data_IF_542338150698
#
_entry.id   IF_542338150698
#
_cell.length_a   1.000
_cell.length_b   1.000
_cell.length_c   1.000
_cell.angle_alpha   90.00
_cell.angle_beta   90.00
_cell.angle_gamma   90.00
#
_symmetry.space_group_name_H-M   'P 1'
#
loop_
_entity.id
_entity.type
_entity.pdbx_description
1 polymer ?
#
# COMPACT_ATOMS: atom_id res chain seq x y z
N UNK A 1 54.28 -19.87 -37.42
CA UNK A 1 52.40 -20.25 -37.85
C UNK A 1 51.68 -20.12 -36.58
N UNK A 2 51.79 -19.00 -36.09
CA UNK A 2 50.60 -18.95 -34.48
C UNK A 2 50.48 -17.43 -33.87
N UNK A 3 49.92 -16.73 -34.30
CA UNK A 3 49.27 -15.17 -33.51
C UNK A 3 48.46 -14.88 -34.76
N UNK A 4 46.77 -15.23 -34.59
CA UNK A 4 46.11 -13.93 -34.75
C UNK A 4 44.89 -14.69 -34.06
N UNK A 5 44.53 -13.49 -32.79
CA UNK A 5 43.85 -13.52 -31.77
C UNK A 5 44.58 -12.78 -30.53
N UNK A 6 43.56 -11.70 -30.73
CA UNK A 6 43.98 -10.86 -29.38
C UNK A 6 43.88 -9.26 -29.46
N UNK A 7 42.56 -8.62 -30.27
CA UNK A 7 41.39 -7.57 -30.06
C UNK A 7 40.68 -8.32 -29.99
N UNK A 8 39.50 -6.89 -29.27
CA UNK A 8 38.21 -7.20 -28.14
C UNK A 8 38.47 -7.54 -27.22
N UNK A 9 39.01 -6.85 -26.26
CA UNK A 9 38.66 -6.78 -24.61
C UNK A 9 39.26 -5.34 -24.66
N UNK A 10 38.23 -4.12 -24.76
CA UNK A 10 38.39 -2.84 -24.12
C UNK A 10 37.24 -2.11 -24.59
N UNK A 11 35.80 -2.62 -24.34
CA UNK A 11 35.07 -1.08 -24.37
C UNK A 11 33.71 -1.20 -23.15
N UNK A 12 34.09 -0.55 -22.19
CA UNK A 12 33.21 0.04 -21.33
C UNK A 12 32.60 -0.50 -19.87
N UNK A 13 34.05 -0.10 -19.22
CA UNK A 13 33.60 0.13 -17.41
C UNK A 13 32.14 1.28 -17.66
N UNK A 14 31.54 0.63 -17.54
CA UNK A 14 29.69 1.00 -16.89
C UNK A 14 29.94 0.52 -15.78
N UNK A 15 30.43 0.80 -14.79
CA UNK A 15 30.08 1.08 -13.09
C UNK A 15 28.68 0.99 -12.65
N UNK A 16 27.71 0.00 -12.95
CA UNK A 16 26.56 -0.35 -12.64
C UNK A 16 26.68 -0.61 -11.53
N UNK A 17 26.19 0.35 -9.78
CA UNK A 17 26.45 0.09 -8.61
C UNK A 17 25.55 -1.23 -8.67
N UNK A 18 24.80 -1.35 -9.01
CA UNK A 18 23.79 -2.84 -8.85
C UNK A 18 24.32 -3.88 -9.25
N UNK A 19 25.12 -3.95 -9.76
CA UNK A 19 26.58 -5.21 -10.14
C UNK A 19 27.41 -5.39 -9.08
N UNK A 20 28.07 -4.33 -8.65
CA UNK A 20 28.72 -4.63 -7.33
C UNK A 20 27.76 -4.75 -6.47
N UNK A 21 26.55 -4.74 -6.27
CA UNK A 21 25.91 -5.21 -5.34
C UNK A 21 25.44 -6.95 -5.19
N UNK A 22 25.17 -7.21 -6.61
CA UNK A 22 25.34 -8.83 -6.80
C UNK A 22 26.49 -9.76 -6.43
N UNK A 23 27.64 -9.07 -7.37
CA UNK A 23 29.15 -9.57 -6.82
C UNK A 23 29.85 -9.53 -5.34
N UNK A 24 29.43 -8.35 -4.43
CA UNK A 24 29.54 -7.81 -3.11
C UNK A 24 29.09 -9.07 -2.55
N UNK A 25 27.34 -9.91 -2.92
CA UNK A 25 26.84 -10.71 -2.20
C UNK A 25 27.33 -12.21 -2.13
N UNK A 26 28.54 -12.16 -3.19
CA UNK A 26 29.18 -13.30 -3.25
C UNK A 26 30.09 -13.52 -2.80
N UNK A 27 30.82 -12.22 -2.25
CA UNK A 27 32.02 -11.81 -1.07
C UNK A 27 31.88 -12.04 -0.03
N UNK A 28 30.07 -11.30 0.80
CA UNK A 28 29.53 -11.08 1.50
C UNK A 28 29.38 -12.87 2.47
N UNK A 29 29.67 -13.77 1.64
CA UNK A 29 29.57 -14.72 2.91
C UNK A 29 31.04 -14.99 3.83
N UNK A 30 31.55 -13.46 3.78
CA UNK A 30 32.65 -13.37 4.58
C UNK A 30 32.19 -12.00 5.78
N UNK A 31 31.70 -11.24 5.22
CA UNK A 31 31.44 -9.90 6.28
C UNK A 31 29.85 -10.27 6.85
N UNK A 32 29.73 -10.28 8.13
CA UNK A 32 28.39 -10.80 8.62
C UNK A 32 27.43 -9.28 9.04
N UNK A 33 27.61 -8.62 8.07
CA UNK A 33 26.65 -7.62 8.10
C UNK A 33 26.44 -6.86 6.71
N UNK A 34 24.79 -6.74 6.48
CA UNK A 34 24.44 -6.31 5.19
C UNK A 34 24.97 -4.97 4.41
N UNK A 35 25.14 -4.72 3.32
CA UNK A 35 25.83 -3.86 2.63
C UNK A 35 25.28 -2.80 2.44
N UNK A 36 23.75 -2.88 3.02
CA UNK A 36 22.75 -1.70 2.83
C UNK A 36 23.11 -1.14 3.83
N UNK A 37 23.16 0.17 4.39
CA UNK A 37 23.82 0.89 5.76
C UNK A 37 22.87 1.09 6.43
N UNK A 38 20.96 1.24 6.01
CA UNK A 38 19.68 0.99 6.83
C UNK A 38 19.30 -0.33 7.02
N UNK A 39 19.83 -1.33 6.65
CA UNK A 39 19.46 -2.44 6.74
C UNK A 39 20.80 -3.28 8.09
N UNK A 40 21.83 -2.53 7.88
CA UNK A 40 23.07 -2.89 8.63
C UNK A 40 22.24 -1.95 9.95
N UNK A 41 22.02 -0.89 10.05
CA UNK A 41 22.00 -0.25 11.50
C UNK A 41 20.48 -0.32 12.35
N UNK A 42 19.56 -1.73 11.81
CA UNK A 42 18.17 -1.97 12.05
C UNK A 42 18.36 -2.98 12.62
N UNK A 43 18.52 -3.84 11.56
CA UNK A 43 18.40 -5.23 11.41
C UNK A 43 19.64 -6.20 12.51
N UNK A 44 19.56 -7.20 13.47
CA UNK A 44 20.86 -7.99 14.04
C UNK A 44 21.10 -8.63 13.43
N UNK A 45 22.42 -8.92 13.68
CA UNK A 45 23.06 -9.99 12.56
C UNK A 45 22.90 -11.36 13.33
N UNK A 46 22.27 -11.20 14.63
CA UNK A 46 22.58 -12.35 15.14
C UNK A 46 21.11 -13.06 15.77
N UNK A 47 21.06 -13.96 15.78
CA UNK A 47 19.59 -14.56 15.98
C UNK A 47 19.64 -15.77 17.01
N UNK A 48 18.86 -15.92 18.13
CA UNK A 48 18.90 -17.34 19.08
C UNK A 48 17.86 -18.01 18.50
N UNK A 49 17.73 -18.95 17.93
CA UNK A 49 16.99 -20.24 17.09
C UNK A 49 16.33 -21.20 18.24
N UNK A 50 16.55 -20.51 19.83
CA UNK A 50 16.01 -21.90 20.90
C UNK A 50 14.29 -21.09 21.65
N UNK A 51 14.58 -19.77 21.27
CA UNK A 51 12.96 -18.89 21.68
C UNK A 51 11.50 -19.26 21.12
N UNK A 52 10.87 -19.40 21.99
CA UNK A 52 9.50 -20.30 21.56
C UNK A 52 8.95 -18.79 20.90
N UNK A 53 8.13 -19.56 20.11
CA UNK A 53 7.57 -18.61 18.94
C UNK A 53 6.47 -18.46 19.16
N UNK A 54 5.22 -20.35 18.76
CA UNK A 54 3.94 -20.16 18.65
C UNK A 54 3.40 -20.83 20.10
N UNK A 55 3.46 -20.07 21.01
CA UNK A 55 2.90 -20.45 22.31
C UNK A 55 1.39 -19.93 22.57
N UNK A 56 0.71 -20.49 23.38
CA UNK A 56 -0.74 -19.88 23.71
C UNK A 56 -0.91 -18.42 23.40
N UNK A 57 -0.04 -17.66 23.85
CA UNK A 57 -0.43 -16.14 24.24
C UNK A 57 -0.45 -15.75 22.49
N UNK A 58 0.68 -16.38 21.63
CA UNK A 58 0.40 -16.41 19.89
C UNK A 58 -0.62 -16.46 19.87
N UNK A 59 -1.39 -17.77 19.93
CA UNK A 59 -2.52 -18.28 19.32
C UNK A 59 -3.59 -17.41 19.70
N UNK A 60 -3.92 -16.42 20.90
CA UNK A 60 -4.95 -16.12 21.78
C UNK A 60 -5.26 -14.56 21.04
N UNK A 61 -3.35 -13.92 21.16
CA UNK A 61 -3.62 -12.78 20.51
C UNK A 61 -3.36 -12.43 18.97
N UNK A 62 -3.07 -13.09 18.30
CA UNK A 62 -2.98 -13.62 16.87
C UNK A 62 -4.09 -13.19 16.29
N UNK A 63 -5.28 -14.11 16.87
CA UNK A 63 -6.50 -14.71 16.69
C UNK A 63 -7.14 -13.18 17.29
N UNK A 64 -7.22 -12.68 18.33
CA UNK A 64 -7.56 -11.20 18.41
C UNK A 64 -7.51 -10.53 17.97
N UNK A 65 -6.10 -9.96 17.58
CA UNK A 65 -6.12 -9.29 16.68
C UNK A 65 -6.32 -8.81 15.43
N UNK A 66 -6.26 -9.97 14.83
CA UNK A 66 -7.08 -10.50 13.41
C UNK A 66 -8.72 -9.71 13.39
N UNK A 67 -9.32 -10.61 13.98
CA UNK A 67 -10.39 -10.18 13.86
C UNK A 67 -10.64 -8.81 14.42
N UNK A 68 -10.21 -8.30 15.37
CA UNK A 68 -10.50 -6.95 15.61
C UNK A 68 -10.35 -6.22 14.73
N UNK A 69 -8.92 -6.10 14.03
CA UNK A 69 -8.41 -5.20 12.69
C UNK A 69 -8.99 -5.33 11.68
N UNK A 70 -9.49 -6.84 11.43
CA UNK A 70 -9.81 -7.01 10.11
C UNK A 70 -11.53 -6.47 10.24
N UNK A 71 -12.18 -6.31 11.11
CA UNK A 71 -13.61 -5.50 11.20
C UNK A 71 -13.60 -4.31 11.03
N UNK A 72 -12.79 -3.79 11.91
CA UNK A 72 -12.21 -1.94 12.02
C UNK A 72 -12.06 -1.98 10.46
N UNK A 73 -11.07 -2.55 9.85
CA UNK A 73 -11.04 -1.86 8.40
C UNK A 73 -11.35 -2.17 7.48
N UNK A 74 -12.14 -3.39 7.51
CA UNK A 74 -13.48 -3.63 6.62
C UNK A 74 -14.62 -2.39 6.71
N UNK A 75 -14.66 -2.07 7.86
CA UNK A 75 -15.83 -1.20 8.24
C UNK A 75 -15.14 0.59 7.69
N UNK A 76 -14.13 1.02 7.80
CA UNK A 76 -13.30 1.99 7.87
C UNK A 76 -13.13 1.96 6.47
N UNK A 77 -13.47 0.76 5.31
CA UNK A 77 -13.17 0.79 3.63
C UNK A 77 -13.90 1.92 3.12
N UNK A 78 -15.54 1.92 3.47
CA UNK A 78 -16.10 2.64 2.86
C UNK A 78 -16.54 4.06 3.38
N UNK A 79 -15.19 4.75 3.70
CA UNK A 79 -15.17 6.16 3.90
C UNK A 79 -14.88 6.82 3.02
N UNK A 80 -15.03 7.64 2.67
CA UNK A 80 -14.22 8.39 1.28
C UNK A 80 -12.79 8.59 1.98
N UNK A 81 -12.39 8.87 2.73
CA UNK A 81 -11.07 8.45 3.74
C UNK A 81 -10.50 7.45 4.15
N UNK A 82 -10.55 6.52 3.34
CA UNK A 82 -10.03 5.21 4.59
C UNK A 82 -9.68 5.54 5.40
N UNK A 83 -9.86 4.71 6.92
CA UNK A 83 -8.87 4.77 7.84
C UNK A 83 -8.31 3.03 8.12
N UNK A 84 -7.35 3.31 8.33
CA UNK A 84 -6.57 1.63 8.24
C UNK A 84 -5.66 1.64 9.09
N UNK A 85 -5.53 0.51 10.23
CA UNK A 85 -5.04 -0.19 11.57
C UNK A 85 -4.37 -0.39 10.93
N UNK A 86 -2.13 -0.48 10.93
CA UNK A 86 -1.41 -1.18 10.23
C UNK A 86 -0.93 -1.84 11.59
N UNK A 87 0.21 -2.93 11.32
CA UNK A 87 0.78 -3.66 12.11
C UNK A 87 1.10 -3.10 13.09
N UNK A 88 1.53 -1.47 12.89
CA UNK A 88 2.83 -0.95 14.46
C UNK A 88 1.60 -1.15 15.40
N UNK A 89 0.24 -0.70 14.74
CA UNK A 89 -0.78 -0.70 16.59
C UNK A 89 -0.62 -2.04 16.80
N UNK A 90 -0.56 -2.95 16.46
CA UNK A 90 -0.45 -4.16 16.92
C UNK A 90 0.94 -4.40 17.70
N UNK A 91 1.97 -4.32 17.09
CA UNK A 91 3.14 -4.13 18.25
C UNK A 91 3.46 -3.13 19.00
N UNK A 92 2.88 -2.29 18.85
CA UNK A 92 2.58 -1.49 20.29
C UNK A 92 1.36 -1.84 21.39
N UNK A 93 0.59 -2.41 20.94
CA UNK A 93 -0.93 -3.11 21.84
C UNK A 93 0.11 -4.51 22.26
N UNK A 94 0.27 -5.20 21.57
CA UNK A 94 0.83 -6.82 21.84
C UNK A 94 1.85 -6.97 23.15
N UNK A 95 3.13 -5.97 22.83
CA UNK A 95 3.80 -5.95 24.13
C UNK A 95 3.17 -5.62 25.42
N UNK A 96 2.58 -4.71 25.52
CA UNK A 96 2.19 -4.46 27.19
C UNK A 96 1.46 -5.85 27.86
N UNK A 97 0.33 -6.23 26.75
CA UNK A 97 -0.40 -7.10 26.44
C UNK A 97 0.73 -8.44 27.05
N UNK A 98 1.44 -9.18 26.11
CA UNK A 98 2.31 -10.12 26.02
C UNK A 98 3.21 -10.18 27.33
N UNK A 99 3.84 -9.28 28.00
CA UNK A 99 4.30 -9.17 29.29
C UNK A 99 3.14 -9.21 30.36
N UNK A 100 2.22 -8.65 30.00
CA UNK A 100 1.20 -9.30 31.28
C UNK A 100 0.58 -10.13 31.16
N UNK A 101 0.63 -11.11 30.16
CA UNK A 101 0.31 -12.40 29.97
C UNK A 101 1.45 -13.64 30.48
N UNK A 102 2.30 -13.03 29.89
CA UNK A 102 3.38 -13.69 30.91
C UNK A 102 3.90 -13.79 32.05
N UNK A 103 3.36 -12.40 33.00
CA UNK A 103 3.34 -12.57 34.55
C UNK A 103 2.36 -13.22 35.30
N UNK A 104 0.86 -12.95 34.60
CA UNK A 104 -0.38 -13.92 35.19
C UNK A 104 -0.63 -15.19 34.86
N UNK A 105 -0.27 -15.74 33.44
CA UNK A 105 0.10 -16.92 33.07
C UNK A 105 0.60 -18.22 34.14
N UNK A 106 -0.10 -19.37 34.18
CA UNK A 106 0.55 -20.34 35.31
C UNK A 106 2.19 -20.94 34.38
N UNK A 107 3.09 -21.43 34.84
CA UNK A 107 4.61 -21.65 34.26
C UNK A 107 4.23 -22.71 33.23
N UNK A 108 4.14 -23.15 32.03
CA UNK A 108 4.28 -24.17 31.70
C UNK A 108 3.87 -24.32 30.34
N UNK A 109 2.90 -25.28 29.90
CA UNK A 109 2.29 -24.94 27.91
C UNK A 109 1.75 -23.51 27.80
N UNK A 110 0.64 -23.12 29.30
CA UNK A 110 0.47 -21.59 28.85
C UNK A 110 1.44 -20.40 28.76
N UNK A 111 2.65 -20.84 29.47
CA UNK A 111 3.96 -19.32 29.75
C UNK A 111 5.18 -20.16 29.59
N UNK A 112 5.56 -21.02 28.58
CA UNK A 112 6.78 -21.35 28.65
C UNK A 112 7.98 -20.78 28.64
N UNK A 113 7.98 -19.32 29.03
CA UNK A 113 8.76 -18.32 29.64
C UNK A 113 8.66 -16.73 29.06
N UNK A 114 9.58 -16.18 29.73
CA UNK A 114 9.34 -14.62 28.92
C UNK A 114 8.56 -14.21 27.73
N UNK A 115 7.98 -13.26 27.87
CA UNK A 115 7.54 -12.71 26.53
C UNK A 115 8.64 -11.97 25.54
N UNK A 116 9.01 -13.07 24.52
CA UNK A 116 9.99 -12.22 23.73
C UNK A 116 10.16 -11.56 21.97
N UNK A 117 10.68 -11.31 21.27
CA UNK A 117 10.67 -10.74 20.44
C UNK A 117 9.98 -11.86 19.10
N UNK A 118 10.04 -13.19 19.11
CA UNK A 118 10.14 -14.15 18.18
C UNK A 118 8.30 -14.22 18.18
N UNK A 119 7.98 -14.22 19.24
CA UNK A 119 6.35 -14.28 19.56
C UNK A 119 6.36 -13.10 19.14
N UNK A 120 6.68 -12.12 19.93
CA UNK A 120 5.64 -10.63 19.54
C UNK A 120 5.53 -10.16 17.96
N UNK A 121 6.88 -10.80 17.43
CA UNK A 121 6.68 -10.62 15.73
C UNK A 121 5.69 -11.21 14.81
N UNK A 122 5.27 -12.68 15.43
CA UNK A 122 4.22 -13.73 14.59
C UNK A 122 2.98 -12.79 14.81
N UNK A 123 2.77 -12.46 15.97
CA UNK A 123 1.83 -12.05 16.68
C UNK A 123 1.22 -10.76 15.73
N UNK A 124 2.33 -10.15 15.55
CA UNK A 124 1.88 -8.66 14.95
C UNK A 124 2.15 -8.90 13.36
N UNK A 125 2.55 -10.41 12.64
CA UNK A 125 2.55 -10.94 11.18
C UNK A 125 1.06 -11.24 10.96
N UNK A 126 0.92 -12.59 11.75
CA UNK A 126 -0.68 -12.81 11.66
C UNK A 126 -1.54 -11.70 11.54
N UNK A 127 -1.54 -11.44 12.38
CA UNK A 127 -2.75 -9.83 12.32
C UNK A 127 -2.61 -9.08 11.49
N UNK A 128 -1.36 -8.94 10.80
CA UNK A 128 -1.07 -7.45 9.33
C UNK A 128 -1.87 -8.81 8.19
N UNK A 129 -1.39 -10.10 8.47
CA UNK A 129 -2.09 -10.63 7.26
C UNK A 129 -3.74 -10.77 7.14
N UNK A 130 -4.44 -10.54 8.55
CA UNK A 130 -5.78 -10.52 8.23
C UNK A 130 -6.28 -8.86 8.58
N UNK A 131 -5.30 -7.63 8.10
CA UNK A 131 -5.54 -6.36 8.64
C UNK A 131 -6.19 -5.95 6.95
N UNK A 132 -5.68 -6.39 5.58
CA UNK A 132 -6.22 -5.97 4.30
C UNK A 132 -7.75 -5.82 4.11
N UNK A 133 -8.43 -5.47 3.84
CA UNK A 133 -9.73 -5.43 2.94
C UNK A 133 -9.55 -6.11 1.77
N UNK A 134 -10.28 -7.79 1.64
CA UNK A 134 -10.43 -8.57 0.63
C UNK A 134 -10.91 -7.78 -0.52
N UNK A 135 -10.40 -7.55 -2.00
CA UNK A 135 -11.06 -6.95 -3.23
C UNK A 135 -12.29 -7.88 -3.63
N UNK A 136 -12.73 -8.84 -3.42
CA UNK A 136 -13.85 -9.34 -3.34
C UNK A 136 -15.50 -9.19 -2.65
N UNK A 137 -14.79 -8.35 -1.45
CA UNK A 137 -16.19 -7.20 -0.85
C UNK A 137 -16.68 -6.84 -1.41
N UNK A 138 -15.91 -5.86 -2.50
CA UNK A 138 -15.98 -4.48 -3.91
C UNK A 138 -17.44 -5.01 -4.53
N UNK A 139 -16.98 -6.74 -5.00
CA UNK A 139 -17.72 -7.30 -5.62
C UNK A 139 -19.15 -7.66 -5.36
N UNK A 140 -19.32 -8.09 -3.87
CA UNK A 140 -20.76 -8.45 -3.40
C UNK A 140 -20.92 -7.25 -3.18
N UNK A 141 -20.66 -6.03 -2.31
CA UNK A 141 -21.18 -4.64 -2.46
C UNK A 141 -21.92 -4.76 -3.25
N UNK A 142 -21.19 -4.22 -3.97
CA UNK A 142 -21.56 -3.68 -5.77
C UNK A 142 -22.93 -4.39 -6.32
N UNK A 143 -22.86 -5.79 -6.17
CA UNK A 143 -23.93 -7.03 -6.37
C UNK A 143 -25.10 -7.03 -5.54
N UNK A 144 -24.65 -6.25 -4.40
CA UNK A 144 -26.27 -6.58 -3.73
C UNK A 144 -26.67 -4.96 -3.68
N UNK A 145 -25.97 -3.82 -3.41
CA UNK A 145 -26.25 -2.87 -3.39
C UNK A 145 -27.24 -1.91 -4.97
N UNK A 146 -26.02 -2.09 -5.72
CA UNK A 146 -26.59 -1.89 -6.84
C UNK A 146 -26.94 -2.75 -8.05
N UNK A 147 -27.26 -3.70 -7.73
CA UNK A 147 -28.41 -5.16 -8.74
C UNK A 147 -28.87 -5.56 -7.85
N UNK A 148 -29.23 -5.39 -6.50
CA UNK A 148 -30.19 -6.20 -5.82
C UNK A 148 -29.97 -7.97 -5.83
N UNK A 149 -28.65 -8.16 -5.90
CA UNK A 149 -28.53 -9.61 -6.51
C UNK A 149 -27.84 -10.35 -5.00
N UNK A 150 -28.61 -11.50 -4.29
CA UNK A 150 -27.61 -12.16 -3.60
C UNK A 150 -27.93 -13.42 -3.51
N UNK A 151 -25.91 -13.80 -3.44
CA UNK A 151 -26.12 -14.81 -3.76
C UNK A 151 -25.63 -16.03 -2.59
N UNK A 152 -26.12 -15.62 -1.45
CA UNK A 152 -26.10 -16.17 -0.19
C UNK A 152 -24.84 -15.93 0.73
N UNK A 153 -24.49 -16.39 2.29
CA UNK A 153 -23.23 -16.46 3.00
C UNK A 153 -21.77 -17.23 1.88
N UNK A 154 -22.18 -18.41 2.07
CA UNK A 154 -21.39 -19.80 1.61
C UNK A 154 -20.83 -19.33 0.48
N UNK A 155 -21.86 -18.72 -0.58
CA UNK A 155 -21.38 -18.33 -1.98
C UNK A 155 -19.89 -17.05 -1.97
N UNK A 156 -20.84 -16.10 -1.26
CA UNK A 156 -19.82 -15.01 -0.99
C UNK A 156 -18.56 -15.13 0.24
N UNK A 157 -18.52 -15.86 0.89
CA UNK A 157 -17.88 -16.70 1.68
C UNK A 157 -16.46 -17.52 1.02
N UNK A 158 -17.09 -18.03 -0.11
CA UNK A 158 -16.22 -19.18 -0.78
C UNK A 158 -15.35 -18.17 -2.03
N UNK A 159 -16.18 -16.97 -2.80
CA UNK A 159 -15.57 -15.99 -3.21
C UNK A 159 -14.34 -15.58 -2.69
N UNK A 160 -14.64 -14.69 -1.61
CA UNK A 160 -13.68 -14.49 -0.71
C UNK A 160 -12.34 -14.93 -0.07
N UNK A 161 -12.65 -16.60 0.09
CA UNK A 161 -11.66 -17.08 0.71
C UNK A 161 -10.92 -17.78 -0.56
N UNK A 162 -11.29 -17.53 -1.68
CA UNK A 162 -10.82 -18.57 -3.31
C UNK A 162 -10.04 -17.23 -3.35
N UNK A 163 -10.18 -16.43 -3.59
CA UNK A 163 -9.75 -14.67 -4.08
C UNK A 163 -8.52 -14.77 -3.18
N UNK A 164 -8.32 -15.06 -1.96
CA UNK A 164 -7.15 -14.33 -1.12
C UNK A 164 -6.47 -16.05 -0.33
N UNK A 165 -6.76 -17.21 -1.05
CA UNK A 165 -6.02 -18.19 -0.95
C UNK A 165 -5.08 -18.42 -2.64
N UNK A 166 -5.63 -17.74 -3.59
CA UNK A 166 -4.81 -17.59 -4.86
C UNK A 166 -3.75 -16.46 -4.64
N UNK A 167 -3.97 -15.81 -4.17
CA UNK A 167 -3.05 -14.31 -3.49
C UNK A 167 -2.32 -15.25 -2.40
N UNK A 168 -2.23 -15.75 -1.56
CA UNK A 168 -0.67 -16.71 -0.93
C UNK A 168 -0.46 -17.52 -1.89
N UNK A 169 -1.09 -17.87 -2.65
CA UNK A 169 -0.32 -19.00 -3.02
C UNK A 169 0.90 -18.39 -4.17
N UNK A 170 0.48 -17.20 -4.72
CA UNK A 170 1.59 -16.86 -5.61
C UNK A 170 2.50 -16.31 -4.75
N UNK A 171 2.46 -15.73 -3.35
CA UNK A 171 3.30 -14.63 -2.61
C UNK A 171 4.16 -16.14 -2.24
N UNK A 172 3.74 -17.38 -1.81
CA UNK A 172 4.42 -18.93 -1.27
C UNK A 172 5.50 -18.84 -2.95
N UNK A 173 4.89 -18.89 -4.26
CA UNK A 173 5.99 -18.89 -5.42
C UNK A 173 6.76 -17.57 -5.37
N UNK A 174 6.58 -16.48 -5.40
CA UNK A 174 7.50 -15.49 -5.23
C UNK A 174 8.49 -15.24 -4.23
N UNK A 175 8.71 -16.00 -3.07
CA UNK A 175 9.54 -15.72 -2.30
C UNK A 175 10.44 -16.12 -2.56
N UNK A 176 10.85 -16.88 -3.47
CA UNK A 176 12.35 -17.73 -3.52
C UNK A 176 12.98 -16.40 -4.20
N UNK A 177 12.41 -15.07 -5.23
CA UNK A 177 12.55 -14.18 -5.76
C UNK A 177 12.48 -12.41 -5.13
N UNK A 178 11.43 -12.79 -4.85
CA UNK A 178 11.17 -11.19 -3.42
C UNK A 178 11.57 -10.88 -2.40
N UNK A 179 12.11 -12.27 -1.59
CA UNK A 179 12.77 -12.43 -0.11
C UNK A 179 13.56 -12.94 0.50
N UNK A 180 13.69 -13.88 -0.19
CA UNK A 180 15.25 -14.54 0.11
C UNK A 180 16.29 -13.65 0.02
N UNK A 181 16.29 -13.46 -1.53
CA UNK A 181 17.94 -12.46 -2.15
C UNK A 181 18.08 -11.67 -1.19
N UNK A 182 19.57 -11.06 -0.44
CA UNK A 182 19.45 -10.54 0.33
C UNK A 182 19.55 -8.58 -0.27
N UNK A 183 19.62 -8.67 -1.60
CA UNK A 183 19.88 -7.23 -2.70
C UNK A 183 18.16 -6.82 -2.61
N UNK A 184 16.64 -7.61 -2.05
CA UNK A 184 15.72 -7.07 -1.61
C UNK A 184 15.19 -6.88 -0.48
N UNK A 185 15.04 -5.84 -0.61
CA UNK A 185 14.71 -4.74 0.70
C UNK A 185 13.20 -4.20 0.51
N UNK A 186 12.43 -3.88 1.52
CA UNK A 186 11.32 -3.65 1.99
C UNK A 186 11.18 -2.62 2.60
N UNK A 187 11.56 -0.91 2.33
CA UNK A 187 12.00 -0.01 3.35
C UNK A 187 10.28 -0.37 4.26
N UNK A 188 9.17 -0.20 4.03
CA UNK A 188 8.35 -0.07 4.79
C UNK A 188 8.40 -1.59 6.27
N UNK A 189 8.93 -2.29 5.93
CA UNK A 189 9.27 -3.49 6.82
C UNK A 189 10.46 -3.33 8.06
N UNK A 190 11.21 -2.52 7.53
CA UNK A 190 12.32 -1.66 8.52
C UNK A 190 11.99 -0.85 9.31
N UNK A 191 10.97 0.36 9.08
CA UNK A 191 10.31 0.71 10.16
C UNK A 191 9.97 -0.25 11.28
N UNK A 192 9.24 -1.52 11.06
CA UNK A 192 8.64 -2.48 11.84
C UNK A 192 9.71 -3.02 12.52
N UNK A 193 10.52 -3.10 11.77
CA UNK A 193 11.83 -4.00 12.42
C UNK A 193 12.46 -3.25 13.49
N UNK A 194 12.82 -2.05 12.89
CA UNK A 194 13.39 -1.10 14.07
C UNK A 194 12.38 -0.62 15.49
N UNK A 195 10.84 -0.88 15.78
CA UNK A 195 9.90 -0.73 16.73
C UNK A 195 10.51 -1.98 17.05
N UNK A 196 10.20 -2.94 16.69
CA UNK A 196 10.30 -4.39 17.33
C UNK A 196 11.88 -4.49 18.27
N UNK A 197 12.86 -3.75 17.42
CA UNK A 197 13.86 -3.92 18.29
C UNK A 197 13.95 -2.79 19.44
N UNK A 198 13.50 -1.74 19.43
CA UNK A 198 13.53 -0.21 20.53
C UNK A 198 12.63 -0.93 21.60
N UNK A 199 11.42 -2.35 21.59
CA UNK A 199 10.94 -2.49 22.18
C UNK A 199 10.94 -3.74 23.46
N UNK A 200 12.16 -4.15 22.26
CA UNK A 200 12.68 -5.41 22.91
C UNK A 200 14.37 -5.69 23.76
N UNK A 201 14.86 -4.23 23.13
CA UNK A 201 16.31 -4.22 23.33
C UNK A 201 16.19 -3.24 25.06
N UNK A 202 17.08 -3.61 25.73
CA UNK A 202 17.20 -2.41 26.90
C UNK A 202 18.29 -1.45 26.44
N UNK A 203 17.74 0.12 27.11
CA UNK A 203 18.70 1.10 26.32
C UNK A 203 19.41 1.25 27.31
N UNK A 204 21.04 1.29 27.13
CA UNK A 204 21.49 2.05 27.69
C UNK A 204 21.64 3.41 27.36
N UNK A 205 20.61 4.36 28.19
CA UNK A 205 20.45 5.75 27.62
C UNK A 205 21.75 6.81 28.91
N UNK A 206 22.19 7.22 28.14
CA UNK A 206 22.96 8.53 28.53
C UNK A 206 22.32 9.52 29.50
N UNK A 207 22.45 10.19 30.28
CA UNK A 207 22.13 11.22 30.64
C UNK A 207 21.60 12.02 30.44
N UNK A 208 19.78 11.91 30.57
CA UNK A 208 19.01 13.34 29.63
C UNK A 208 18.85 12.72 28.05
N UNK A 209 18.75 11.66 27.71
CA UNK A 209 18.25 10.86 26.30
C UNK A 209 17.07 10.50 26.85
N UNK A 210 15.99 10.99 26.28
CA UNK A 210 14.72 10.37 26.00
C UNK A 210 14.72 8.94 25.86
N UNK A 211 14.25 7.83 25.93
CA UNK A 211 14.03 6.42 25.50
C UNK A 211 13.15 5.98 24.72
N UNK A 212 13.47 5.58 23.23
CA UNK A 212 12.39 5.88 22.22
C UNK A 212 11.06 5.58 22.76
N UNK A 213 11.17 4.19 23.51
CA UNK A 213 9.40 4.16 24.56
C UNK A 213 8.89 5.89 24.68
N UNK A 214 9.98 6.83 25.44
CA UNK A 214 8.78 7.63 26.07
C UNK A 214 8.61 8.76 25.12
N UNK A 215 9.57 8.78 24.05
CA UNK A 215 9.47 9.69 22.53
C UNK A 215 8.13 9.45 21.75
N UNK A 216 8.16 8.28 21.62
CA UNK A 216 6.75 7.65 21.30
C UNK A 216 5.52 7.58 22.23
N UNK A 217 5.37 7.22 23.45
CA UNK A 217 4.25 7.60 24.43
C UNK A 217 4.02 9.49 23.98
N UNK A 218 5.03 10.08 24.03
CA UNK A 218 4.73 11.79 23.93
C UNK A 218 3.79 11.44 22.75
N UNK A 219 5.08 11.59 21.61
CA UNK A 219 4.22 11.41 20.06
C UNK A 219 2.71 11.09 20.35
N UNK A 220 2.99 9.58 20.81
CA UNK A 220 0.85 9.56 20.51
C UNK A 220 0.36 9.81 21.16
N UNK A 221 0.02 10.30 22.31
CA UNK A 221 -1.06 11.31 22.88
C UNK A 221 -0.98 12.53 22.00
N UNK A 222 0.18 13.16 21.96
CA UNK A 222 -0.07 14.38 20.65
C UNK A 222 -0.43 14.29 19.94
N UNK A 223 -0.73 13.22 18.85
CA UNK A 223 -1.38 13.06 17.57
C UNK A 223 -2.63 12.48 18.42
N UNK A 224 -2.89 11.69 19.29
CA UNK A 224 -4.11 11.54 19.96
C UNK A 224 -5.33 12.91 19.87
N UNK A 225 -4.43 13.91 20.80
CA UNK A 225 -5.34 15.03 20.80
C UNK A 225 -5.43 15.99 19.76
N UNK A 226 -4.20 16.01 18.81
CA UNK A 226 -3.76 16.53 17.58
C UNK A 226 -4.77 16.00 16.54
N UNK A 227 -5.74 14.75 16.04
CA UNK A 227 -6.46 14.09 15.61
C UNK A 227 -7.93 14.93 15.93
N UNK A 228 -8.14 15.38 17.03
CA UNK A 228 -9.12 15.99 17.44
C UNK A 228 -9.75 17.46 16.37
N UNK A 229 -8.47 18.44 16.15
CA UNK A 229 -8.62 19.55 16.06
C UNK A 229 -9.03 19.34 14.27
N UNK A 230 -8.32 18.34 13.14
CA UNK A 230 -8.94 18.60 11.83
C UNK A 230 -10.48 17.84 11.75
N UNK A 231 -10.31 16.58 12.80
CA UNK A 231 -11.54 15.43 12.31
C UNK A 231 -12.89 16.72 13.29
N UNK A 232 -13.18 17.03 13.92
CA UNK A 232 -13.79 17.41 15.11
C UNK A 232 -13.94 19.22 15.37
N UNK A 233 -13.04 19.71 15.91
CA UNK A 233 -12.86 21.10 16.56
C UNK A 233 -12.96 21.93 15.11
N UNK A 234 -12.04 21.75 13.88
CA UNK A 234 -11.96 22.67 12.76
C UNK A 234 -11.86 21.98 11.70
N UNK A 235 -12.89 21.17 11.07
CA UNK A 235 -12.33 19.97 10.48
C UNK A 235 -12.43 20.94 8.88
N UNK A 236 -11.90 22.57 8.57
CA UNK A 236 -11.72 23.16 7.11
C UNK A 236 -10.30 23.07 7.16
N UNK A 237 -9.59 22.53 7.77
CA UNK A 237 -7.68 22.16 8.39
C UNK A 237 -7.46 20.97 7.45
N UNK A 238 -8.91 20.08 7.64
CA UNK A 238 -8.72 18.94 6.74
C UNK A 238 -8.40 18.87 4.71
N UNK A 239 -9.01 19.94 4.73
CA UNK A 239 -8.53 20.30 3.61
C UNK A 239 -9.02 22.02 2.80
N UNK A 240 -8.07 22.57 2.45
CA UNK A 240 -8.11 23.52 2.70
C UNK A 240 -7.29 24.29 0.75
N UNK A 241 -8.91 23.84 0.21
CA UNK A 241 -8.59 24.66 -1.35
C UNK A 241 -8.33 26.48 -1.30
N UNK A 242 -7.45 26.55 -1.33
CA UNK A 242 -7.59 28.51 -1.19
C UNK A 242 -7.49 28.76 -2.46
N UNK A 243 -7.02 27.84 -3.35
CA UNK A 243 -7.31 28.40 -4.89
C UNK A 243 -8.60 28.81 -5.27
N UNK A 244 -9.47 28.12 -4.73
CA UNK A 244 -11.27 28.48 -4.51
C UNK A 244 -11.37 29.72 -4.50
N UNK A 245 -10.56 29.81 -3.01
CA UNK A 245 -10.81 31.55 -2.72
C UNK A 245 -11.11 32.85 -3.66
N UNK A 246 -9.73 32.65 -4.93
CA UNK A 246 -9.44 33.57 -5.75
C UNK A 246 -10.66 34.16 -6.16
N UNK A 247 -11.48 33.04 -6.99
CA UNK A 247 -12.88 33.03 -7.79
C UNK A 247 -13.55 32.06 -7.64
N UNK A 248 -14.33 32.15 -6.29
CA UNK A 248 -15.93 30.99 -5.70
C UNK A 248 -16.43 30.80 -6.71
N UNK A 249 -16.91 31.95 -7.13
CA UNK A 249 -18.35 31.62 -8.58
C UNK A 249 -17.45 31.05 -9.54
N UNK A 250 -16.26 30.63 -10.03
CA UNK A 250 -15.72 29.98 -10.85
C UNK A 250 -15.57 28.50 -11.24
N UNK A 251 -16.80 27.95 -12.01
CA UNK A 251 -16.09 26.63 -12.10
C UNK A 251 -15.23 26.23 -12.60
N UNK A 252 -13.94 26.83 -13.78
CA UNK A 252 -12.96 26.44 -13.48
C UNK A 252 -11.95 26.40 -12.63
N UNK A 253 -12.06 27.30 -11.65
CA UNK A 253 -10.88 27.42 -10.50
C UNK A 253 -11.74 26.32 -10.21
N UNK A 254 -13.13 25.75 -9.26
CA UNK A 254 -13.48 24.69 -9.03
C UNK A 254 -12.90 23.49 -9.05
N UNK A 255 -12.75 23.18 -10.84
CA UNK A 255 -12.72 21.50 -10.95
C UNK A 255 -11.15 21.53 -11.07
N UNK A 256 -10.09 23.04 -11.24
CA UNK A 256 -9.28 22.85 -10.85
C UNK A 256 -8.30 22.34 -9.38
N UNK A 257 -9.14 23.81 -8.49
CA UNK A 257 -8.49 23.92 -7.67
C UNK A 257 -9.49 23.17 -6.08
N UNK A 258 -10.20 22.59 -6.81
CA UNK A 258 -11.42 22.15 -5.78
C UNK A 258 -11.42 20.58 -4.90
N UNK A 259 -11.85 20.72 -3.95
CA UNK A 259 -12.00 18.99 -3.42
C UNK A 259 -12.28 17.90 -4.05
N UNK A 260 -13.57 18.21 -4.78
CA UNK A 260 -14.20 17.43 -6.06
C UNK A 260 -13.64 17.50 -7.39
N UNK A 261 -12.40 18.13 -7.07
CA UNK A 261 -11.69 18.49 -8.67
C UNK A 261 -10.17 17.71 -8.89
N UNK A 262 -9.37 18.50 -9.23
CA UNK A 262 -8.34 18.12 -9.34
C UNK A 262 -7.31 17.94 -8.10
N UNK A 263 -7.82 18.82 -7.77
CA UNK A 263 -7.24 19.11 -6.17
C UNK A 263 -5.67 19.84 -6.44
N UNK A 264 -5.76 20.99 -6.94
CA UNK A 264 -4.50 22.08 -7.08
C UNK A 264 -4.20 22.81 -6.13
N UNK A 265 -3.34 22.83 -5.75
CA UNK A 265 -2.81 23.17 -4.48
C UNK A 265 -3.79 23.20 -3.15
N UNK A 266 -4.70 22.65 -3.01
CA UNK A 266 -5.20 21.86 -1.91
C UNK A 266 -4.38 21.50 -0.86
N UNK A 267 -4.22 21.99 0.40
CA UNK A 267 -3.31 21.20 1.17
C UNK A 267 -4.08 20.68 2.66
N UNK A 268 -3.72 19.82 3.14
CA UNK A 268 -4.49 19.09 4.37
C UNK A 268 -3.40 19.05 5.58
N UNK A 269 -4.12 19.28 6.61
CA UNK A 269 -3.76 19.17 7.75
C UNK A 269 -4.12 18.18 8.60
N UNK A 270 -4.93 17.14 7.90
CA UNK A 270 -5.28 16.07 8.43
C UNK A 270 -4.36 14.79 8.12
N UNK A 271 -3.57 14.14 8.48
CA UNK A 271 -3.02 12.92 8.31
C UNK A 271 -3.22 11.98 7.69
N UNK A 272 -4.73 11.75 8.35
CA UNK A 272 -6.03 10.78 7.94
C UNK A 272 -6.14 11.24 6.60
N UNK A 273 -6.77 12.12 5.45
CA UNK A 273 -6.53 12.18 4.46
C UNK A 273 -5.32 12.91 3.32
N UNK A 274 -4.41 12.89 4.31
CA UNK A 274 -2.92 13.05 3.39
C UNK A 274 -1.78 11.00 3.14
N UNK A 275 -2.85 10.49 4.14
CA UNK A 275 -2.23 8.72 4.17
C UNK A 275 -3.72 8.28 3.57
N UNK A 276 -4.72 8.43 3.30
CA UNK A 276 -5.91 7.50 2.64
C UNK A 276 -5.56 6.79 1.69
N UNK A 277 -5.17 6.85 0.53
CA UNK A 277 -4.95 6.73 -0.78
C UNK A 277 -2.97 5.78 -0.53
N UNK A 278 -2.18 6.79 -0.42
CA UNK A 278 -1.09 7.05 -0.68
C UNK A 278 -0.21 5.89 0.24
N UNK A 279 -1.03 5.84 1.53
CA UNK A 279 0.03 5.17 2.28
C UNK A 279 0.82 6.57 3.26
N UNK A 280 1.53 6.13 4.16
CA UNK A 280 2.46 6.91 4.60
C UNK A 280 3.52 7.02 3.95
N UNK A 281 3.91 8.15 3.11
CA UNK A 281 5.26 9.04 2.84
C UNK A 281 6.27 9.21 3.57
N UNK A 282 5.95 8.87 4.47
CA UNK A 282 7.43 8.70 5.81
C UNK A 282 8.41 7.60 5.38
N UNK A 283 7.49 6.37 5.13
CA UNK A 283 8.37 5.49 4.85
C UNK A 283 8.78 4.96 3.20
N UNK A 284 8.21 5.85 2.22
CA UNK A 284 8.84 5.19 1.24
C UNK A 284 10.00 6.36 0.44
N UNK A 285 11.14 6.08 -0.16
CA UNK A 285 12.25 6.68 -0.43
C UNK A 285 11.66 7.67 -1.58
N UNK A 286 12.32 8.58 -1.51
CA UNK A 286 12.54 9.90 -1.62
C UNK A 286 12.07 9.71 -3.39
N UNK A 287 13.11 9.45 -3.96
CA UNK A 287 13.42 8.94 -5.67
C UNK A 287 11.74 8.35 -5.98
N UNK A 288 11.24 7.63 -5.18
CA UNK A 288 9.81 6.73 -5.55
C UNK A 288 8.80 7.67 -4.93
N UNK A 289 9.07 8.30 -4.17
CA UNK A 289 7.93 10.15 -4.02
C UNK A 289 7.57 10.98 -5.45
N UNK A 290 9.41 10.99 -5.83
CA UNK A 290 9.52 12.41 -6.97
C UNK A 290 8.66 11.48 -8.01
N UNK A 291 9.00 10.23 -8.29
CA UNK A 291 8.30 9.84 -9.83
C UNK A 291 6.97 9.16 -9.65
N UNK A 292 6.27 9.28 -8.58
CA UNK A 292 4.96 9.26 -8.33
C UNK A 292 4.02 10.56 -8.35
N UNK A 293 4.64 11.41 -7.95
CA UNK A 293 4.35 12.93 -7.95
C UNK A 293 4.91 13.36 -9.27
N UNK A 294 5.84 13.30 -10.26
CA UNK A 294 5.54 13.28 -11.69
C UNK A 294 4.52 12.77 -12.48
N UNK A 295 4.72 11.55 -12.27
CA UNK A 295 3.47 10.73 -12.78
C UNK A 295 1.88 11.22 -12.92
N UNK A 296 1.21 11.86 -11.40
CA UNK A 296 0.13 12.20 -10.99
C UNK A 296 0.46 13.57 -11.62
N UNK A 297 1.51 14.42 -11.62
CA UNK A 297 1.46 15.80 -12.25
C UNK A 297 1.06 15.94 -13.61
N UNK A 298 1.76 14.64 -14.39
CA UNK A 298 1.70 14.49 -16.16
C UNK A 298 -0.05 14.01 -16.13
N UNK A 299 -0.58 13.00 -15.46
CA UNK A 299 -2.12 12.60 -15.60
C UNK A 299 -2.29 13.41 -15.12
N UNK A 300 -2.92 14.08 -14.08
CA UNK A 300 -3.84 14.81 -13.84
C UNK A 300 -3.98 16.12 -13.48
N UNK A 301 -2.40 16.76 -14.02
CA UNK A 301 -2.59 18.18 -13.98
C UNK A 301 -2.35 18.80 -15.68
N UNK A 302 -2.17 17.93 -16.45
CA UNK A 302 -1.75 18.08 -17.52
C UNK A 302 -2.26 17.65 -18.90
N UNK A 303 -2.47 15.61 -18.70
CA UNK A 303 -2.96 15.06 -19.87
C UNK A 303 -4.47 15.60 -19.75
N UNK A 304 -4.80 15.11 -18.17
CA UNK A 304 -6.84 15.44 -17.97
C UNK A 304 -7.50 16.76 -18.08
N UNK A 305 -6.52 17.53 -18.02
CA UNK A 305 -7.02 19.37 -18.10
C UNK A 305 -7.52 19.73 -20.09
N UNK A 306 -5.83 19.16 -20.38
CA UNK A 306 -5.74 19.18 -21.56
C UNK A 306 -7.35 18.53 -22.56
N UNK A 307 -7.52 17.29 -21.92
CA UNK A 307 -8.64 16.00 -22.92
C UNK A 307 -9.89 16.66 -22.56
N UNK A 308 -9.60 17.35 -21.41
CA UNK A 308 -11.47 17.91 -21.17
C UNK A 308 -11.46 19.05 -21.95
N UNK A 309 -10.28 19.97 -21.80
CA UNK A 309 -10.82 21.49 -22.49
C UNK A 309 -10.85 21.55 -23.63
N UNK A 310 -10.42 20.59 -24.03
CA UNK A 310 -10.37 20.27 -26.17
C UNK A 310 -11.18 18.86 -26.13
N UNK A 311 -12.22 19.12 -25.35
CA UNK A 311 -13.58 18.09 -25.74
C UNK A 311 -13.18 16.71 -26.14
N UNK A 312 -12.27 16.40 -25.92
CA UNK A 312 -12.02 14.84 -25.88
C UNK A 312 -13.09 13.91 -25.83
N UNK A 313 -13.62 13.18 -26.63
CA UNK A 313 -14.79 12.65 -26.35
C UNK A 313 -16.06 12.89 -25.79
N UNK A 314 -16.10 14.05 -26.24
CA UNK A 314 -17.62 15.29 -26.09
C UNK A 314 -16.79 15.05 -24.12
N UNK A 315 -15.99 14.99 -23.63
CA UNK A 315 -15.63 15.47 -21.76
C UNK A 315 -16.67 16.53 -21.32
N UNK A 316 -16.95 17.60 -22.13
CA UNK A 316 -17.91 18.85 -21.81
C UNK A 316 -19.02 18.03 -21.00
N UNK A 317 -19.88 17.51 -21.72
CA UNK A 317 -21.19 16.81 -21.40
C UNK A 317 -21.19 16.29 -19.66
N UNK A 318 -20.05 16.16 -19.06
CA UNK A 318 -19.45 15.46 -17.69
C UNK A 318 -18.47 15.93 -16.57
N UNK A 319 -18.88 15.69 -15.93
CA UNK A 319 -17.80 16.17 -14.60
C UNK A 319 -16.53 16.17 -14.73
N UNK A 320 -15.43 16.62 -14.75
CA UNK A 320 -14.29 16.44 -15.05
C UNK A 320 -13.83 15.23 -14.42
N UNK A 321 -13.90 14.98 -13.27
CA UNK A 321 -14.21 13.85 -11.88
C UNK A 321 -15.34 13.37 -11.47
N UNK A 322 -15.38 12.31 -12.00
CA UNK A 322 -16.82 11.68 -10.86
C UNK A 322 -16.81 9.73 -11.22
N UNK A 323 -17.14 9.39 -10.26
CA UNK A 323 -17.44 8.33 -10.60
C UNK A 323 -18.91 7.49 -11.06
N UNK A 324 -19.33 8.37 -11.33
CA UNK A 324 -20.74 8.63 -12.30
C UNK A 324 -20.76 8.05 -13.49
N UNK A 325 -21.50 7.40 -14.23
CA UNK A 325 -21.58 6.48 -15.50
C UNK A 325 -22.85 7.62 -15.94
N UNK A 326 -22.53 7.95 -17.63
CA UNK A 326 -23.48 8.44 -18.17
C UNK A 326 -23.55 8.14 -19.44
N UNK A 327 -24.77 8.55 -20.43
CA UNK A 327 -24.89 8.63 -21.46
C UNK A 327 -24.36 9.48 -22.16
N UNK A 328 -24.41 9.05 -23.87
CA UNK A 328 -23.79 9.97 -24.83
C UNK A 328 -24.83 10.98 -24.90
N UNK A 329 -25.73 11.72 -24.21
CA UNK A 329 -26.64 12.73 -23.92
C UNK A 329 -25.97 13.58 -23.12
N UNK A 330 -25.53 12.94 -21.64
CA UNK A 330 -24.91 13.29 -20.40
C UNK A 330 -25.71 13.15 -19.08
N UNK A 331 -27.06 11.98 -19.47
CA UNK A 331 -27.54 12.27 -18.64
C UNK A 331 -27.03 10.79 -18.01
N UNK A 332 -27.53 10.21 -16.59
CA UNK A 332 -26.88 9.11 -15.85
C UNK A 332 -27.10 7.93 -16.40
N UNK A 333 -26.34 7.14 -16.52
CA UNK A 333 -26.44 6.17 -17.06
C UNK A 333 -27.11 4.73 -16.00
N UNK A 334 -27.98 3.99 -16.28
CA UNK A 334 -28.63 2.94 -15.25
C UNK A 334 -28.13 1.78 -15.52
N UNK A 335 -27.11 0.99 -15.46
CA UNK A 335 -27.17 -0.14 -15.88
C UNK A 335 -27.78 -1.47 -15.92
N UNK A 336 -28.94 -1.29 -14.55
CA UNK A 336 -29.97 -1.83 -14.82
C UNK A 336 -30.94 -2.36 -16.21
N UNK A 337 -30.83 -1.30 -16.70
CA UNK A 337 -32.23 -1.21 -17.91
C UNK A 337 -31.01 -1.77 -19.45
N UNK A 338 -29.96 -1.53 -19.58
CA UNK A 338 -29.57 -3.12 -20.22
C UNK A 338 -29.10 -4.24 -20.02
N UNK A 339 -29.60 -4.63 -18.63
CA UNK A 339 -29.19 -6.08 -17.95
C UNK A 339 -30.91 -6.80 -18.11
N UNK A 340 -30.80 -8.02 -18.12
CA UNK A 340 -31.80 -9.03 -18.04
C UNK A 340 -31.14 -10.29 -17.25
N UNK A 341 -32.03 -10.88 -16.17
CA UNK A 341 -31.16 -11.43 -14.84
C UNK A 341 -29.61 -11.71 -14.79
N UNK A 342 -29.24 -10.08 -14.97
CA UNK A 342 -27.37 -10.44 -14.46
C UNK A 342 -26.61 -10.63 -15.65
N UNK A 343 -27.43 -10.88 -16.65
CA UNK A 343 -26.86 -10.76 -18.21
C UNK A 343 -27.10 -9.55 -19.20
N UNK A 344 -26.00 -9.60 -20.05
CA UNK A 344 -26.14 -7.94 -20.85
C UNK A 344 -27.28 -9.16 -21.84
N UNK A 345 -28.42 -7.86 -22.16
CA UNK A 345 -28.93 -7.59 -23.38
C UNK A 345 -29.13 -7.04 -24.46
N UNK A 346 -28.03 -7.39 -25.20
CA UNK A 346 -27.91 -6.55 -26.50
C UNK A 346 -28.63 -5.94 -27.17
N UNK A 347 -30.05 -6.42 -27.38
CA UNK A 347 -30.96 -5.50 -27.99
C UNK A 347 -31.43 -3.79 -26.78
N UNK A 348 -31.30 -4.57 -25.80
CA UNK A 348 -31.36 -3.10 -24.83
C UNK A 348 -30.10 -1.89 -24.79
N UNK A 349 -29.17 -2.84 -24.61
CA UNK A 349 -28.07 -2.29 -24.71
C UNK A 349 -28.02 -0.93 -26.04
N UNK A 350 -27.91 -1.86 -27.74
CA UNK A 350 -28.08 -0.93 -28.93
C UNK A 350 -29.23 0.29 -28.63
N UNK A 351 -30.52 0.04 -28.23
CA UNK A 351 -31.55 1.06 -27.86
C UNK A 351 -31.05 1.98 -27.06
N UNK A 352 -30.76 1.69 -25.87
CA UNK A 352 -29.90 3.05 -24.36
C UNK A 352 -28.95 3.15 -24.82
N UNK A 353 -28.02 2.88 -25.72
CA UNK A 353 -26.77 3.47 -26.29
C UNK A 353 -25.57 3.14 -25.00
N UNK A 354 -24.05 3.46 -25.47
CA UNK A 354 -23.11 3.39 -25.26
C UNK A 354 -22.48 3.93 -23.90
N UNK A 355 -22.11 3.26 -22.78
CA UNK A 355 -21.75 3.82 -21.76
C UNK A 355 -20.62 4.75 -21.92
N UNK A 356 -20.65 5.74 -20.97
CA UNK A 356 -19.67 6.91 -20.85
C UNK A 356 -19.43 7.21 -19.24
N UNK A 357 -17.77 7.08 -19.47
CA UNK A 357 -17.51 7.79 -18.02
C UNK A 357 -16.41 8.97 -18.28
N UNK A 358 -15.88 9.79 -16.93
CA UNK A 358 -15.80 10.96 -17.04
C UNK A 358 -14.30 11.26 -17.29
N UNK A 359 -13.49 11.87 -18.22
CA UNK A 359 -12.32 12.09 -18.95
C UNK A 359 -11.10 11.50 -17.93
N UNK A 360 -11.27 12.07 -16.61
CA UNK A 360 -10.12 11.61 -15.50
C UNK A 360 -10.47 9.91 -15.21
N UNK A 361 -11.20 9.62 -15.00
CA UNK A 361 -11.95 7.96 -15.33
C UNK A 361 -11.02 7.19 -15.92
N UNK A 362 -11.05 7.80 -17.77
CA UNK A 362 -11.28 7.19 -18.36
C UNK A 362 -9.38 7.37 -18.73
N UNK A 363 -8.60 8.14 -18.40
CA UNK A 363 -7.63 8.39 -18.47
C UNK A 363 -6.95 7.47 -17.42
N UNK A 364 -7.39 7.52 -16.14
CA UNK A 364 -6.68 7.01 -14.99
C UNK A 364 -6.91 4.73 -15.53
N UNK A 365 -7.61 4.11 -16.41
CA UNK A 365 -7.62 3.37 -16.58
C UNK A 365 -6.55 2.68 -17.67
N UNK A 366 -6.70 3.94 -18.21
CA UNK A 366 -5.31 3.84 -19.68
C UNK A 366 -4.35 3.60 -19.20
N UNK A 367 -3.74 4.59 -18.10
CA UNK A 367 -2.51 4.50 -17.73
C UNK A 367 -2.41 3.25 -16.87
N UNK A 368 -3.26 2.51 -16.14
CA UNK A 368 -3.44 1.39 -15.42
C UNK A 368 -2.70 0.36 -16.41
N UNK A 369 -3.58 0.25 -17.44
CA UNK A 369 -3.35 -0.98 -18.36
C UNK A 369 -1.75 -0.44 -19.20
N UNK A 370 -1.37 0.98 -19.20
CA UNK A 370 0.23 0.83 -19.85
C UNK A 370 1.21 0.69 -18.40
N UNK A 371 0.63 0.89 -17.84
CA UNK A 371 1.46 0.36 -16.18
C UNK A 371 1.90 -1.25 -16.93
N UNK A 372 1.02 -1.87 -16.88
CA UNK A 372 1.29 -3.14 -16.85
C UNK A 372 2.55 -3.44 -17.72
N UNK A 373 1.78 -3.04 -19.56
CA UNK A 373 2.83 -3.22 -20.48
C UNK A 373 4.22 -2.91 -20.05
N UNK A 374 4.32 -1.63 -19.77
CA UNK A 374 5.37 -0.51 -19.03
C UNK A 374 6.55 -1.54 -18.21
N UNK A 375 5.81 -2.28 -17.31
CA UNK A 375 6.93 -3.57 -16.45
C UNK A 375 7.37 -4.13 -17.09
N UNK A 376 6.99 -4.95 -18.37
CA UNK A 376 7.59 -5.67 -19.59
C UNK A 376 8.32 -4.72 -20.46
N UNK A 377 8.19 -3.57 -21.08
CA UNK A 377 9.07 -2.98 -21.72
C UNK A 377 10.56 -2.59 -20.83
N UNK A 378 10.07 -2.14 -19.40
CA UNK A 378 11.36 -1.67 -18.89
C UNK A 378 12.19 -2.62 -18.46
N UNK A 379 11.74 -3.95 -17.92
CA UNK A 379 12.70 -5.11 -17.90
C UNK A 379 13.01 -5.34 -18.85
N UNK A 380 12.47 -5.21 -20.07
CA UNK A 380 13.04 -6.02 -21.68
C UNK A 380 14.26 -5.20 -21.74
N UNK A 381 13.98 -3.84 -21.76
CA UNK A 381 15.18 -2.49 -21.96
C UNK A 381 16.05 -2.68 -21.01
N UNK A 382 16.20 -2.54 -19.64
CA UNK A 382 17.26 -2.45 -19.28
C UNK A 382 17.70 -3.49 -18.56
N UNK A 383 17.16 -5.06 -18.65
CA UNK A 383 17.62 -5.79 -18.06
C UNK A 383 18.39 -7.10 -19.46
N UNK A 384 17.43 -6.74 -20.82
CA UNK A 384 17.81 -7.42 -21.69
C UNK A 384 19.25 -8.13 -21.57
N UNK A 385 20.46 -7.62 -21.51
CA UNK A 385 21.60 -7.93 -21.44
C UNK A 385 22.00 -9.33 -20.54
N UNK A 386 21.61 -8.90 -18.99
CA UNK A 386 21.85 -9.76 -18.10
C UNK A 386 20.63 -11.27 -18.61
N UNK A 387 19.26 -11.28 -18.92
CA UNK A 387 18.50 -11.76 -19.22
C UNK A 387 18.96 -12.78 -20.80
N UNK A 388 19.64 -12.24 -21.41
CA UNK A 388 19.97 -12.59 -22.69
C UNK A 388 21.60 -13.93 -22.36
N UNK A 389 22.25 -13.33 -21.51
CA UNK A 389 23.37 -13.56 -21.00
C UNK A 389 23.12 -14.46 -20.15
N UNK A 390 21.54 -14.91 -19.27
CA UNK A 390 21.74 -15.96 -18.42
C UNK A 390 20.97 -16.92 -19.89
N UNK A 391 20.29 -16.63 -20.54
CA UNK A 391 19.14 -17.70 -21.85
C UNK A 391 20.58 -18.53 -22.18
N UNK A 392 21.67 -18.16 -22.93
CA UNK A 392 22.54 -18.68 -23.26
C UNK A 392 23.28 -19.57 -22.16
#
# INVERSE_FOLDING_TARGET
MSEQKHEYINEKDVIDEKYDLERSSVVLEEEENSPIPEVAAIVSNTDDPSLPSLTFRFWVMATAFSVIISFCNQFFWFRQNPITIGMSVVQLLAYPIGKFMAKVLPSGFLNPGPFNVKEHVLIALAANCASGTAYAMDIIVIQRVFYGQNFGFLANFLLILTTQMLGFGMAGVLRRYLVYPAAMVWPANLVQVALFGALHKDEDLSSGQWSRYKFFMVAFIAVFFYEWIPTFIFPVIGSIAWICWIKPSSTLVSQIGGTSGLGVGVISFDWSVVTAWLGSPLVVPWWAQVNIGIGFFLIAWVIVPIAYYTDLWNAKLFPILTPALFRVNGQSYHATEVLTKGQLNETLYEAYGPLRISTFFALTYGVGFAGLTSMLTHTWLYHRHKLVAQWK
#
